data_IF_549906779746
#
_entry.id   IF_549906779746
#
_cell.length_a   1.000
_cell.length_b   1.000
_cell.length_c   1.000
_cell.angle_alpha   90.00
_cell.angle_beta   90.00
_cell.angle_gamma   90.00
#
_symmetry.space_group_name_H-M   'P 1'
#
loop_
_entity.id
_entity.type
_entity.pdbx_description
1 polymer ?
#
# COMPACT_ATOMS: atom_id res chain seq x y z
N UNK A 1 -5.32 39.68 20.17
CA UNK A 1 -3.92 38.83 19.17
C UNK A 1 -3.34 38.18 20.14
N UNK A 2 -3.11 37.75 21.51
CA UNK A 2 -2.01 36.94 21.77
C UNK A 2 -3.44 35.69 22.27
N UNK A 3 -4.23 35.56 22.32
CA UNK A 3 -4.85 34.75 22.52
C UNK A 3 -5.17 33.66 21.09
N UNK A 4 -5.61 33.95 20.08
CA UNK A 4 -5.40 33.63 18.92
C UNK A 4 -4.39 32.88 18.32
N UNK A 5 -2.96 33.50 19.01
CA UNK A 5 -1.49 32.66 18.83
C UNK A 5 -1.82 31.72 19.38
N UNK A 6 -2.08 32.49 20.84
CA UNK A 6 -2.19 30.81 21.75
C UNK A 6 -2.68 30.18 21.07
N UNK A 7 -3.97 29.73 20.63
CA UNK A 7 -4.77 28.94 20.26
C UNK A 7 -4.09 27.90 19.27
N UNK A 8 -3.57 28.57 17.84
CA UNK A 8 -2.55 27.97 17.15
C UNK A 8 -1.29 27.31 17.32
N UNK A 9 -0.81 27.69 18.73
CA UNK A 9 0.20 27.20 18.87
C UNK A 9 -0.03 26.17 19.67
N UNK A 10 -1.39 25.44 20.25
CA UNK A 10 -1.58 24.50 20.92
C UNK A 10 -2.48 23.66 20.32
N UNK A 11 -2.92 24.31 19.29
CA UNK A 11 -3.57 23.25 17.85
C UNK A 11 -2.43 22.88 16.87
N UNK A 12 -1.85 23.58 16.61
CA UNK A 12 -0.57 22.88 15.87
C UNK A 12 0.16 22.11 16.80
N UNK A 13 0.61 22.12 17.95
CA UNK A 13 1.30 20.75 18.62
C UNK A 13 0.86 19.66 18.63
N UNK A 14 -0.37 19.66 18.93
CA UNK A 14 -1.79 18.20 19.17
C UNK A 14 -1.64 17.96 17.57
N UNK A 15 -2.43 18.58 17.03
CA UNK A 15 -2.10 17.96 15.09
C UNK A 15 -0.64 17.77 14.65
N UNK A 16 0.56 18.14 15.47
CA UNK A 16 1.92 17.55 14.84
C UNK A 16 2.07 16.23 15.63
N UNK A 17 1.93 15.87 17.06
CA UNK A 17 1.66 14.99 17.73
C UNK A 17 0.92 13.82 17.01
N UNK A 18 -0.63 13.90 16.40
CA UNK A 18 -1.21 12.76 15.76
C UNK A 18 -1.08 12.62 14.32
N UNK A 19 -0.92 13.77 13.90
CA UNK A 19 -0.36 13.43 12.72
C UNK A 19 0.98 12.89 11.79
N UNK A 20 2.17 13.46 12.49
CA UNK A 20 3.32 13.03 12.58
C UNK A 20 3.77 11.33 12.10
N UNK A 21 2.83 10.59 12.89
CA UNK A 21 3.35 9.13 12.41
C UNK A 21 2.82 9.06 10.88
N UNK A 22 1.90 9.39 10.50
CA UNK A 22 1.46 10.01 9.27
C UNK A 22 2.14 10.31 8.02
N UNK A 23 2.71 11.53 8.22
CA UNK A 23 3.53 12.16 7.42
C UNK A 23 4.61 11.25 7.30
N UNK A 24 5.45 10.56 8.35
CA UNK A 24 6.39 9.89 8.20
C UNK A 24 6.17 8.36 7.46
N UNK A 25 5.05 7.63 7.88
CA UNK A 25 4.80 6.81 6.90
C UNK A 25 4.15 7.08 5.52
N UNK A 26 3.73 8.23 4.90
CA UNK A 26 3.73 8.78 3.74
C UNK A 26 5.07 9.46 3.11
N UNK A 27 5.82 9.42 3.47
CA UNK A 27 7.06 10.15 3.64
C UNK A 27 7.89 8.95 3.26
N UNK A 28 8.18 8.22 3.79
CA UNK A 28 8.92 6.42 3.70
C UNK A 28 8.52 5.71 2.43
N UNK A 29 6.80 5.95 2.95
CA UNK A 29 6.23 5.05 1.55
C UNK A 29 6.59 5.85 0.06
N UNK A 30 6.39 6.87 0.25
CA UNK A 30 6.54 7.81 -1.18
C UNK A 30 8.23 7.93 -1.84
N UNK A 31 9.29 7.84 -0.59
CA UNK A 31 10.48 7.71 -0.99
C UNK A 31 10.60 6.06 -1.35
N UNK A 32 10.32 4.95 -0.90
CA UNK A 32 10.00 4.12 -1.38
C UNK A 32 9.64 3.68 -3.01
N UNK A 33 8.66 4.73 -3.06
CA UNK A 33 8.02 4.26 -4.43
C UNK A 33 8.90 5.12 -5.63
N UNK A 34 9.54 5.99 -5.15
CA UNK A 34 10.42 6.81 -5.83
C UNK A 34 11.96 6.14 -6.09
N UNK A 35 12.48 5.65 -5.10
CA UNK A 35 13.85 4.72 -5.04
C UNK A 35 13.52 3.43 -4.62
N UNK A 36 12.77 2.80 -4.88
CA UNK A 36 12.32 1.18 -5.20
C UNK A 36 14.14 0.18 -5.08
N UNK A 37 14.62 0.89 -6.02
CA UNK A 37 15.96 0.06 -6.44
C UNK A 37 16.65 -0.17 -5.41
N UNK A 38 16.66 0.88 -4.51
CA UNK A 38 18.14 1.24 -3.38
C UNK A 38 17.73 0.21 -1.91
N UNK A 39 16.13 -0.07 -2.17
CA UNK A 39 15.56 -1.24 -1.04
C UNK A 39 15.08 -2.29 -1.46
N UNK A 40 16.08 -3.16 -2.42
CA UNK A 40 15.60 -4.03 -3.43
C UNK A 40 16.93 -5.49 -2.62
N UNK A 41 17.44 -4.93 -1.85
CA UNK A 41 18.13 -5.75 -0.76
C UNK A 41 17.45 -5.92 0.57
N UNK A 42 17.01 -5.14 1.00
CA UNK A 42 16.17 -4.72 2.54
C UNK A 42 14.95 -5.48 2.40
N UNK A 43 14.14 -5.43 1.05
CA UNK A 43 13.20 -6.19 1.14
C UNK A 43 13.21 -7.23 -0.18
N UNK A 44 14.52 -7.63 -0.44
CA UNK A 44 14.87 -8.81 -1.06
C UNK A 44 14.14 -10.12 -0.72
N UNK A 45 13.08 -10.84 -1.66
CA UNK A 45 12.19 -11.86 -1.06
C UNK A 45 13.23 -13.29 -2.29
N UNK A 46 13.14 -14.68 -1.14
CA UNK A 46 13.73 -15.74 -1.59
C UNK A 46 13.24 -16.20 -2.96
N UNK A 47 14.80 -15.98 -4.10
CA UNK A 47 14.35 -16.13 -5.55
C UNK A 47 13.62 -17.64 -5.31
N UNK A 48 12.45 -17.89 -5.50
CA UNK A 48 12.59 -19.30 -6.27
C UNK A 48 12.16 -19.51 -7.78
N UNK A 49 12.96 -20.33 -7.91
CA UNK A 49 13.14 -20.84 -9.17
C UNK A 49 11.54 -21.98 -9.33
N UNK A 50 11.04 -21.48 -10.67
CA UNK A 50 9.95 -22.07 -11.10
C UNK A 50 10.51 -23.61 -11.90
N UNK A 51 11.99 -23.15 -12.17
CA UNK A 51 11.79 -24.40 -13.00
C UNK A 51 12.16 -26.20 -11.85
N UNK A 52 11.83 -26.05 -10.60
CA UNK A 52 11.73 -26.72 -9.73
C UNK A 52 10.46 -27.84 -10.32
N UNK A 53 9.22 -26.63 -10.44
CA UNK A 53 7.57 -26.98 -10.66
C UNK A 53 7.77 -27.89 -11.67
N UNK A 54 8.45 -27.74 -13.02
CA UNK A 54 8.59 -28.40 -14.10
C UNK A 54 8.75 -30.11 -13.75
N UNK A 55 9.69 -30.41 -12.55
CA UNK A 55 9.81 -31.97 -12.64
C UNK A 55 8.25 -31.79 -11.33
N UNK A 56 7.19 -31.88 -11.66
CA UNK A 56 6.21 -32.11 -10.50
C UNK A 56 5.40 -32.65 -11.76
N UNK A 57 4.41 -33.68 -11.88
CA UNK A 57 3.82 -34.38 -12.34
C UNK A 57 2.30 -34.29 -11.52
N UNK A 58 1.41 -34.10 -11.86
CA UNK A 58 -0.16 -33.87 -11.27
C UNK A 58 -0.46 -35.39 -10.91
N UNK A 59 -0.90 -35.81 -10.12
CA UNK A 59 -1.57 -37.10 -9.60
C UNK A 59 -3.11 -37.53 -10.50
N UNK A 60 -3.41 -36.56 -11.40
CA UNK A 60 -4.71 -36.89 -12.08
C UNK A 60 -4.58 -35.74 -12.96
N UNK A 61 -5.45 -35.85 -14.38
CA UNK A 61 -5.58 -35.24 -15.21
C UNK A 61 -6.50 -33.87 -14.54
N UNK A 62 -5.57 -32.33 -14.78
CA UNK A 62 -5.93 -31.24 -14.50
C UNK A 62 -7.06 -30.33 -15.19
N UNK A 63 -8.24 -30.58 -14.77
CA UNK A 63 -9.26 -30.17 -15.78
C UNK A 63 -10.33 -29.14 -15.18
N UNK A 64 -11.25 -28.54 -16.18
CA UNK A 64 -11.80 -27.11 -15.34
C UNK A 64 -12.78 -27.44 -14.37
N UNK A 65 -13.26 -28.59 -14.01
CA UNK A 65 -14.15 -28.43 -12.87
C UNK A 65 -13.14 -29.54 -11.89
N UNK A 66 -12.10 -29.33 -11.73
CA UNK A 66 -10.41 -29.78 -10.31
C UNK A 66 -10.36 -28.48 -10.42
N UNK A 67 -10.17 -27.99 -11.43
CA UNK A 67 -10.12 -25.70 -11.07
C UNK A 67 -10.92 -25.25 -10.21
N UNK A 68 -12.35 -25.75 -10.25
CA UNK A 68 -13.72 -25.22 -9.73
C UNK A 68 -13.58 -25.89 -8.36
N UNK A 69 -13.41 -27.14 -8.87
CA UNK A 69 -13.33 -27.61 -6.58
C UNK A 69 -12.63 -26.86 -5.60
N UNK A 70 -10.58 -26.85 -6.57
CA UNK A 70 -10.03 -25.80 -5.96
C UNK A 70 -10.58 -24.82 -5.19
N UNK A 71 -10.81 -23.92 -6.32
CA UNK A 71 -11.96 -22.40 -6.21
C UNK A 71 -13.09 -22.69 -5.11
N UNK A 72 -13.52 -23.92 -4.57
CA UNK A 72 -14.75 -23.68 -3.55
C UNK A 72 -14.08 -24.07 -2.19
N UNK A 73 -13.15 -24.66 -2.38
CA UNK A 73 -12.05 -25.09 -1.38
C UNK A 73 -11.44 -24.51 -0.60
N UNK A 74 -10.76 -23.54 -1.34
CA UNK A 74 -10.04 -22.45 -1.04
C UNK A 74 -10.64 -21.13 -0.28
N UNK A 75 -11.70 -20.96 -0.99
CA UNK A 75 -12.54 -19.76 -0.27
C UNK A 75 -14.19 -19.87 -0.67
N UNK A 76 -14.50 -20.81 0.66
CA UNK A 76 -16.01 -21.01 0.17
C UNK A 76 -17.13 -20.11 0.20
N UNK A 77 -16.44 -19.15 1.21
CA UNK A 77 -17.52 -17.82 0.92
C UNK A 77 -17.45 -16.31 -0.25
N UNK A 78 -16.64 -16.90 -1.09
CA UNK A 78 -16.62 -16.25 -2.34
C UNK A 78 -17.13 -16.92 -3.49
N UNK A 79 -18.28 -16.19 -3.98
CA UNK A 79 -18.76 -16.64 -5.43
C UNK A 79 -17.49 -16.86 -6.85
N UNK A 80 -17.29 -17.71 -7.04
CA UNK A 80 -16.89 -17.69 -8.40
C UNK A 80 -17.65 -16.91 -9.60
N UNK A 81 -16.74 -15.35 -9.67
CA UNK A 81 -17.17 -14.31 -11.06
C UNK A 81 -16.97 -15.50 -11.88
N UNK A 82 -16.16 -16.06 -12.58
CA UNK A 82 -15.59 -16.59 -14.32
C UNK A 82 -14.45 -17.94 -13.70
N UNK A 83 -14.33 -18.63 -14.76
CA UNK A 83 -13.31 -19.64 -15.03
C UNK A 83 -12.97 -19.58 -16.44
N UNK A 84 -11.52 -19.17 -16.51
CA UNK A 84 -10.82 -18.83 -17.79
C UNK A 84 -9.95 -19.58 -18.08
N UNK A 85 -9.13 -19.90 -19.26
CA UNK A 85 -7.97 -21.19 -19.94
C UNK A 85 -6.73 -19.94 -20.24
N UNK A 86 -5.80 -19.90 -19.82
CA UNK A 86 -4.91 -18.89 -20.00
C UNK A 86 -3.48 -19.49 -19.69
N UNK A 87 -2.31 -19.08 -20.74
CA UNK A 87 -1.37 -19.28 -20.15
C UNK A 87 -0.65 -18.23 -19.36
N UNK A 88 0.27 -18.91 -17.91
CA UNK A 88 0.66 -18.16 -16.69
C UNK A 88 2.48 -18.65 -16.98
N UNK A 89 3.19 -17.84 -16.87
CA UNK A 89 4.39 -18.05 -16.75
C UNK A 89 4.99 -19.24 -17.79
N UNK A 90 4.22 -19.12 -19.11
CA UNK A 90 4.32 -19.93 -20.03
C UNK A 90 3.95 -20.95 -20.06
N UNK A 91 3.05 -21.49 -19.04
CA UNK A 91 2.55 -22.65 -19.21
C UNK A 91 0.64 -22.56 -18.82
N UNK A 92 0.16 -23.54 -19.78
CA UNK A 92 -1.07 -23.34 -19.74
C UNK A 92 -2.30 -23.83 -18.36
N UNK A 93 -3.00 -22.80 -17.73
CA UNK A 93 -3.66 -22.55 -16.69
C UNK A 93 -5.14 -22.29 -16.19
N UNK A 94 -5.75 -22.76 -15.26
CA UNK A 94 -6.90 -22.59 -15.35
C UNK A 94 -7.28 -21.28 -14.36
N UNK A 95 -7.99 -20.26 -14.43
CA UNK A 95 -7.90 -18.83 -13.87
C UNK A 95 -8.97 -18.79 -13.39
N UNK A 96 -9.39 -19.17 -11.98
CA UNK A 96 -10.81 -18.98 -11.01
C UNK A 96 -10.69 -17.64 -10.33
N UNK A 97 -11.70 -17.05 -11.14
CA UNK A 97 -11.55 -15.38 -10.55
C UNK A 97 -12.26 -15.06 -9.07
N UNK A 98 -12.35 -14.74 -8.10
CA UNK A 98 -13.13 -14.19 -6.77
C UNK A 98 -12.89 -13.16 -6.42
N UNK A 99 -13.74 -13.04 -5.95
CA UNK A 99 -13.57 -11.72 -4.99
C UNK A 99 -12.63 -10.94 -4.41
N UNK A 100 -11.98 -12.32 -3.88
CA UNK A 100 -10.79 -11.48 -2.89
C UNK A 100 -9.47 -12.08 -3.79
N UNK A 101 -9.59 -12.76 -4.71
CA UNK A 101 -8.75 -12.70 -5.82
C UNK A 101 -8.53 -13.76 -7.32
N UNK A 102 -7.33 -13.94 -7.84
CA UNK A 102 -7.27 -15.57 -8.14
C UNK A 102 -7.14 -16.40 -7.89
N UNK A 103 -7.14 -17.56 -8.40
CA UNK A 103 -6.83 -18.75 -7.95
C UNK A 103 -6.19 -19.56 -9.34
N UNK A 104 -4.68 -19.92 -9.76
CA UNK A 104 -4.15 -20.26 -11.14
C UNK A 104 -3.76 -21.53 -10.91
N UNK A 105 -4.50 -22.61 -11.56
CA UNK A 105 -4.12 -24.01 -11.33
C UNK A 105 -3.32 -24.32 -13.19
N UNK A 106 -1.95 -24.63 -12.84
CA UNK A 106 -1.69 -25.12 -13.85
C UNK A 106 -1.68 -26.01 -14.24
N UNK A 107 -1.86 -26.87 -15.43
CA UNK A 107 -2.17 -27.96 -16.25
C UNK A 107 -1.43 -28.84 -16.12
N UNK A 108 -0.25 -28.63 -17.36
CA UNK A 108 0.97 -29.75 -16.58
C UNK A 108 1.19 -30.20 -15.57
N UNK A 109 1.27 -29.47 -14.04
CA UNK A 109 2.02 -29.57 -13.06
C UNK A 109 1.37 -29.97 -12.28
N UNK A 110 0.08 -29.84 -12.11
CA UNK A 110 -0.85 -29.58 -10.87
C UNK A 110 -0.73 -28.80 -9.95
N UNK A 111 0.31 -28.04 -9.54
CA UNK A 111 0.32 -26.65 -8.72
C UNK A 111 -0.42 -25.54 -8.98
N UNK A 112 -0.53 -24.61 -7.48
CA UNK A 112 -1.16 -23.77 -8.17
C UNK A 112 -0.82 -22.03 -7.77
N UNK A 113 -1.21 -21.12 -7.77
CA UNK A 113 -1.10 -20.12 -7.62
C UNK A 113 -2.19 -19.23 -6.73
N UNK A 114 -2.13 -18.95 -5.47
CA UNK A 114 -3.25 -18.32 -4.76
C UNK A 114 -2.48 -16.77 -4.95
N UNK A 115 -3.45 -15.60 -5.57
CA UNK A 115 -3.04 -14.64 -6.19
C UNK A 115 -3.83 -13.10 -5.69
N UNK A 116 -3.49 -12.90 -4.23
CA UNK A 116 -4.24 -11.74 -3.88
C UNK A 116 -4.02 -10.44 -4.86
N UNK A 117 -4.17 -8.84 -4.05
CA UNK A 117 -4.26 -7.77 -4.55
C UNK A 117 -1.99 -7.82 -3.81
N UNK A 118 -2.15 -8.16 -2.63
CA UNK A 118 -0.88 -7.46 -2.24
C UNK A 118 0.40 -9.01 -2.31
N UNK A 119 -0.09 -10.18 -2.42
CA UNK A 119 0.74 -11.46 -2.46
C UNK A 119 0.37 -12.65 -3.73
N UNK A 120 1.12 -13.55 -3.61
CA UNK A 120 1.13 -14.52 -4.59
C UNK A 120 1.86 -15.42 -3.50
N UNK A 121 0.76 -16.52 -3.34
CA UNK A 121 1.88 -18.03 -3.12
C UNK A 121 1.46 -18.88 -3.64
N UNK A 122 2.21 -20.39 -3.95
CA UNK A 122 2.75 -20.81 -5.10
C UNK A 122 2.66 -22.09 -4.27
N UNK A 123 1.77 -22.55 -4.48
CA UNK A 123 1.50 -24.09 -3.85
C UNK A 123 1.75 -25.68 -4.84
N UNK A 124 2.30 -26.43 -3.90
CA UNK A 124 2.48 -27.94 -4.77
C UNK A 124 0.76 -28.56 -4.88
N UNK A 125 0.81 -29.78 -5.99
CA UNK A 125 -0.33 -30.11 -6.08
C UNK A 125 -0.77 -30.68 -4.85
N UNK A 126 -0.32 -31.39 -4.37
CA UNK A 126 -0.37 -31.91 -2.80
C UNK A 126 -1.40 -30.58 -1.87
N UNK A 127 -1.04 -29.29 -2.34
CA UNK A 127 -1.33 -28.33 -1.13
C UNK A 127 -0.13 -27.53 -0.23
N UNK A 128 1.27 -28.04 -0.13
CA UNK A 128 2.02 -27.74 0.12
C UNK A 128 2.16 -26.54 0.13
N UNK A 129 3.01 -25.55 0.67
CA UNK A 129 3.36 -24.21 0.60
C UNK A 129 4.47 -23.94 -0.21
N UNK A 130 4.85 -24.29 -1.10
CA UNK A 130 5.89 -24.02 -1.66
C UNK A 130 7.01 -22.50 -1.88
N UNK A 131 6.11 -21.40 -1.80
CA UNK A 131 6.64 -20.07 -1.87
C UNK A 131 5.68 -18.73 -1.27
N UNK A 132 6.05 -17.96 -1.21
CA UNK A 132 5.20 -16.76 -0.94
C UNK A 132 6.04 -15.68 -1.62
N UNK A 133 4.80 -14.77 -2.31
CA UNK A 133 5.66 -13.52 -2.91
C UNK A 133 4.83 -12.25 -2.23
N UNK A 134 5.46 -11.23 -2.03
CA UNK A 134 4.75 -9.79 -1.27
C UNK A 134 5.37 -8.92 -2.53
N UNK A 135 3.94 -8.30 -2.52
CA UNK A 135 4.26 -7.15 -3.89
C UNK A 135 4.15 -5.63 -2.93
N UNK A 136 5.14 -5.81 -2.20
CA UNK A 136 5.78 -4.40 -1.42
C UNK A 136 5.37 -3.14 -2.16
N UNK A 137 5.79 -2.83 -3.45
CA UNK A 137 5.36 -1.63 -4.18
C UNK A 137 3.82 -1.51 -3.88
N UNK A 138 3.07 -2.65 -4.31
CA UNK A 138 1.70 -2.71 -3.99
C UNK A 138 1.12 -2.17 -2.49
N UNK A 139 1.43 -2.94 -1.85
CA UNK A 139 0.95 -2.92 -0.12
C UNK A 139 1.69 -1.19 -0.18
N UNK A 140 3.15 -0.19 -0.14
CA UNK A 140 3.66 1.01 -0.12
C UNK A 140 2.77 1.83 -0.99
N UNK A 141 2.01 1.68 -1.94
CA UNK A 141 1.33 2.52 -2.85
C UNK A 141 0.25 2.33 -2.60
N UNK A 142 -0.28 1.34 -1.39
CA UNK A 142 -2.41 1.14 -0.70
C UNK A 142 -1.59 2.63 0.49
N UNK A 143 -0.59 2.58 1.51
CA UNK A 143 -0.34 3.03 2.27
C UNK A 143 -0.15 4.59 2.23
N UNK A 144 1.02 4.98 1.00
CA UNK A 144 0.86 6.36 0.42
C UNK A 144 -0.35 7.36 -0.04
N UNK A 145 -1.13 6.19 -1.31
CA UNK A 145 -2.16 6.86 -1.71
C UNK A 145 -3.74 7.13 -0.48
N UNK A 146 -3.58 5.93 0.16
CA UNK A 146 -4.69 5.80 1.20
C UNK A 146 -4.69 5.38 2.24
N UNK A 147 -3.67 5.76 3.00
CA UNK A 147 -2.79 5.93 4.62
C UNK A 147 -3.63 4.54 5.34
N UNK A 148 -3.57 3.59 4.25
CA UNK A 148 -4.27 2.08 4.87
C UNK A 148 -3.41 1.21 3.86
N UNK A 149 -3.89 0.31 4.30
CA UNK A 149 -3.79 -1.40 3.73
C UNK A 149 -5.70 -1.41 3.41
N UNK A 150 -5.71 -1.69 2.06
CA UNK A 150 -6.91 -1.67 1.40
C UNK A 150 -7.59 0.13 1.16
N UNK A 151 -8.89 -0.13 1.30
CA UNK A 151 -9.58 0.88 0.44
C UNK A 151 -10.88 1.52 1.29
N UNK A 152 -11.44 0.40 2.16
CA UNK A 152 -12.29 0.80 2.85
C UNK A 152 -11.59 2.15 4.16
N UNK A 153 -11.26 1.65 5.07
CA UNK A 153 -11.02 3.10 5.85
C UNK A 153 -9.76 3.95 5.87
N UNK A 154 -9.16 3.88 4.34
CA UNK A 154 -8.15 4.46 3.95
C UNK A 154 -8.29 5.91 3.53
N UNK A 155 -9.68 6.08 2.62
CA UNK A 155 -10.04 7.14 1.90
C UNK A 155 -9.95 8.30 3.07
N UNK A 156 -11.03 7.99 4.11
CA UNK A 156 -11.59 8.74 5.06
C UNK A 156 -10.44 9.61 5.96
N UNK A 157 -9.12 8.46 6.52
CA UNK A 157 -7.89 9.00 6.79
C UNK A 157 -7.10 9.95 5.88
N UNK A 158 -7.36 9.43 4.79
CA UNK A 158 -6.24 10.00 3.81
C UNK A 158 -6.35 11.47 4.18
N UNK A 159 -7.88 11.51 3.64
CA UNK A 159 -8.51 13.17 3.75
C UNK A 159 -8.49 14.01 5.10
N UNK A 160 -8.76 13.34 6.57
CA UNK A 160 -8.54 13.70 7.65
C UNK A 160 -7.17 14.27 7.32
N UNK A 161 -6.00 13.80 7.12
CA UNK A 161 -4.40 13.85 7.47
C UNK A 161 -4.38 15.12 6.23
N UNK A 162 -5.12 15.08 5.07
CA UNK A 162 -4.85 16.26 4.27
C UNK A 162 -5.23 17.47 5.04
N UNK A 163 -6.65 17.46 5.22
CA UNK A 163 -6.53 18.58 5.55
C UNK A 163 -5.94 19.27 7.03
N UNK A 164 -5.30 18.02 8.14
CA UNK A 164 -4.79 17.85 9.42
C UNK A 164 -3.58 19.05 8.59
N UNK A 165 -2.87 18.42 7.24
CA UNK A 165 -1.44 19.30 6.52
C UNK A 165 -1.46 20.42 6.84
N UNK A 166 -2.66 20.74 5.93
CA UNK A 166 -2.96 22.09 5.20
C UNK A 166 -3.05 22.47 6.63
N UNK A 167 -3.94 23.12 7.33
CA UNK A 167 -4.19 23.70 8.78
C UNK A 167 -2.65 23.55 9.06
N UNK A 168 -1.95 22.50 9.40
CA UNK A 168 -0.75 22.47 10.12
C UNK A 168 0.49 23.64 9.02
N UNK A 169 0.22 23.30 7.81
CA UNK A 169 1.18 24.43 6.87
C UNK A 169 0.60 25.69 6.77
N UNK A 170 -0.59 25.89 7.08
CA UNK A 170 -1.13 27.66 7.46
C UNK A 170 -1.02 28.25 8.68
N UNK A 171 -1.14 27.65 9.41
CA UNK A 171 -0.73 27.75 11.11
C UNK A 171 0.67 27.96 11.32
N UNK A 172 1.66 27.07 10.64
CA UNK A 172 3.13 27.07 10.71
C UNK A 172 3.81 28.82 10.11
N UNK A 173 3.21 28.82 8.54
CA UNK A 173 3.49 30.21 8.27
C UNK A 173 3.48 31.56 8.82
N UNK A 174 2.09 31.21 9.62
CA UNK A 174 1.12 32.09 10.14
C UNK A 174 2.26 32.49 11.62
N UNK A 175 2.49 31.41 12.57
CA UNK A 175 2.83 31.49 13.81
C UNK A 175 4.64 32.05 13.22
N UNK A 176 5.28 31.57 11.94
CA UNK A 176 6.46 32.09 11.98
C UNK A 176 6.18 33.20 11.35
N UNK A 177 5.46 33.98 10.04
CA UNK A 177 5.38 35.28 9.98
C UNK A 177 4.95 36.47 11.04
N UNK A 178 4.06 36.22 11.66
CA UNK A 178 3.57 37.38 12.54
C UNK A 178 4.08 37.86 13.72
N UNK A 179 5.55 37.05 14.13
CA UNK A 179 6.59 37.76 14.98
C UNK A 179 7.70 38.57 14.12
N UNK A 180 7.87 38.23 12.92
CA UNK A 180 8.27 39.03 11.77
C UNK A 180 8.14 40.48 12.05
N UNK A 181 6.26 40.40 10.91
CA UNK A 181 5.66 41.58 10.92
C UNK A 181 5.62 42.60 11.61
N UNK A 182 5.37 42.30 13.26
CA UNK A 182 5.25 42.78 13.98
C UNK A 182 6.55 43.16 14.61
N UNK A 183 7.62 43.18 14.38
CA UNK A 183 8.99 43.54 14.35
C UNK A 183 9.12 44.56 13.58
N UNK A 184 8.79 44.30 12.38
CA UNK A 184 9.56 45.14 11.03
C UNK A 184 8.23 46.71 11.21
N UNK A 185 6.89 46.26 11.57
CA UNK A 185 5.78 47.22 11.45
C UNK A 185 6.31 48.37 12.68
N UNK A 186 7.02 48.01 13.92
CA UNK A 186 7.32 48.45 14.75
C UNK A 186 8.95 49.42 14.68
N UNK A 187 9.59 48.73 13.81
CA UNK A 187 10.59 49.43 13.44
C UNK A 187 10.09 50.69 12.25
N UNK A 188 9.45 50.57 11.77
CA UNK A 188 8.86 51.34 10.69
C UNK A 188 8.15 52.94 11.28
N UNK A 189 7.60 52.58 12.17
CA UNK A 189 7.27 53.56 13.03
C UNK A 189 8.48 54.49 14.41
N UNK A 190 9.71 53.81 14.16
CA UNK A 190 10.11 54.46 15.11
C UNK A 190 11.06 54.96 14.25
N UNK A 191 11.43 55.11 12.68
CA UNK A 191 12.01 56.04 12.47
C UNK A 191 11.63 57.54 12.27
N UNK A 192 12.58 58.95 12.85
CA UNK A 192 11.84 59.79 12.93
C UNK A 192 11.87 60.31 11.46
N UNK A 193 10.59 61.39 11.24
CA UNK A 193 10.67 61.66 9.84
C UNK A 193 11.72 62.99 9.93
N UNK A 194 13.07 62.96 9.32
CA UNK A 194 14.17 63.70 9.62
C UNK A 194 13.62 64.77 8.08
N UNK A 195 12.76 65.65 8.43
CA UNK A 195 12.36 66.73 7.42
C UNK A 195 12.95 68.00 7.69
#
# INVERSE_FOLDING_TARGET
MGGFLGACRTLHGWLGVFIMPWVVIIGATGFYLNHAGMFNSLLAQDHFSETQLEKIKPSSPVTRESAQLLGASLWPDAPIKSISRKLYHGRPSYFVHKARGNIILSIPTGHYYLKTRYTRRTYGPGGDLLHTKYYWRRVFRSLHEAGWVGRGLGTWLADAVAIAMMVFGVTGVFMWSAPKIHRWRRRSKALPDNR
#
